data_IF_027875705570
#
_entry.id   IF_027875705570
#
_cell.length_a   1.000
_cell.length_b   1.000
_cell.length_c   1.000
_cell.angle_alpha   90.00
_cell.angle_beta   90.00
_cell.angle_gamma   90.00
#
_symmetry.space_group_name_H-M   'P 1'
#
loop_
_entity.id
_entity.type
_entity.pdbx_description
1 polymer ?
#
# COMPACT_ATOMS: atom_id res chain seq x y z
N UNK A 1 -17.65 -6.83 -0.23
CA UNK A 1 -17.58 -5.46 -0.60
C UNK A 1 -17.15 -4.41 0.28
N UNK A 2 -16.14 -3.17 -0.04
CA UNK A 2 -15.77 -2.65 1.03
C UNK A 2 -16.75 -1.49 0.77
N UNK A 3 -17.01 -1.09 2.24
CA UNK A 3 -17.78 0.50 2.49
C UNK A 3 -17.26 1.20 2.25
N UNK A 4 -17.75 2.29 1.44
CA UNK A 4 -17.43 3.65 1.41
C UNK A 4 -16.61 4.80 2.53
N UNK A 5 -15.22 4.72 2.49
CA UNK A 5 -14.02 5.77 2.80
C UNK A 5 -14.95 7.23 3.45
N UNK A 6 -14.72 7.29 4.48
CA UNK A 6 -15.18 9.28 5.68
C UNK A 6 -14.35 9.65 4.67
N UNK A 7 -14.78 11.06 4.47
CA UNK A 7 -13.80 11.90 3.91
C UNK A 7 -13.36 12.75 5.21
N UNK A 8 -12.37 13.29 4.51
CA UNK A 8 -11.33 14.14 5.84
C UNK A 8 -12.01 14.87 6.41
N UNK A 9 -13.04 15.43 6.36
CA UNK A 9 -13.26 16.52 6.69
C UNK A 9 -14.48 16.22 7.98
N UNK A 10 -15.24 15.21 7.71
CA UNK A 10 -15.43 13.90 9.36
C UNK A 10 -14.99 13.36 10.04
N UNK A 11 -13.11 13.04 9.39
CA UNK A 11 -12.45 12.76 10.58
C UNK A 11 -11.73 13.81 11.37
N UNK A 12 -11.61 15.02 10.87
CA UNK A 12 -11.46 16.33 11.04
C UNK A 12 -12.14 16.84 12.05
N UNK A 13 -13.57 16.84 11.77
CA UNK A 13 -14.50 16.92 12.75
C UNK A 13 -14.73 15.83 14.14
N UNK A 14 -14.32 14.52 14.35
CA UNK A 14 -13.92 13.91 15.05
C UNK A 14 -12.85 14.13 15.90
N UNK A 15 -11.69 14.38 15.02
CA UNK A 15 -10.61 15.03 16.28
C UNK A 15 -11.10 16.29 16.87
N UNK A 16 -11.57 17.54 15.98
CA UNK A 16 -11.97 18.84 16.68
C UNK A 16 -13.03 18.49 18.19
N UNK A 17 -14.46 17.53 17.99
CA UNK A 17 -15.07 17.59 19.08
C UNK A 17 -14.23 16.53 20.15
N UNK A 18 -12.99 15.77 19.82
CA UNK A 18 -12.36 14.51 20.83
C UNK A 18 -11.93 16.21 21.86
N UNK A 19 -11.01 16.76 21.11
CA UNK A 19 -10.31 18.26 21.86
C UNK A 19 -10.75 18.83 22.64
N UNK A 20 -12.50 18.75 22.40
CA UNK A 20 -13.13 19.63 23.15
C UNK A 20 -13.24 18.47 24.31
N UNK A 21 -13.28 17.48 24.51
CA UNK A 21 -13.40 16.60 25.68
C UNK A 21 -14.65 15.88 25.83
N UNK A 22 -15.14 16.22 24.40
CA UNK A 22 -16.66 15.05 24.26
C UNK A 22 -16.31 13.19 24.29
N UNK A 23 -17.50 13.02 24.87
CA UNK A 23 -17.22 10.91 24.92
C UNK A 23 -17.58 10.94 23.67
N UNK A 24 -16.82 9.47 23.13
CA UNK A 24 -16.73 8.66 21.85
C UNK A 24 -18.72 8.73 21.15
N UNK A 25 -19.15 8.51 22.41
CA UNK A 25 -20.81 7.58 22.14
C UNK A 25 -21.33 9.58 21.64
N UNK A 26 -21.19 10.34 22.12
CA UNK A 26 -21.70 11.82 21.90
C UNK A 26 -21.01 12.21 20.32
N UNK A 27 -20.08 11.97 19.99
CA UNK A 27 -19.30 12.36 18.82
C UNK A 27 -19.79 11.70 17.54
N UNK A 28 -19.56 10.09 17.71
CA UNK A 28 -20.67 8.94 17.39
C UNK A 28 -22.33 9.46 16.55
N UNK A 29 -23.12 9.90 18.05
CA UNK A 29 -24.32 10.55 17.52
C UNK A 29 -23.92 11.50 16.66
N UNK A 30 -23.18 12.42 16.99
CA UNK A 30 -23.37 14.12 16.48
C UNK A 30 -23.42 13.81 14.69
N UNK A 31 -22.15 12.99 14.52
CA UNK A 31 -21.57 13.02 13.43
C UNK A 31 -22.20 11.67 12.28
N UNK A 32 -23.55 11.20 13.21
CA UNK A 32 -23.82 9.81 12.42
C UNK A 32 -23.29 9.11 12.24
N UNK A 33 -21.80 8.49 12.76
CA UNK A 33 -20.85 7.49 12.67
C UNK A 33 -20.56 6.55 13.69
N UNK A 34 -20.61 5.39 13.31
CA UNK A 34 -20.71 3.85 14.38
C UNK A 34 -19.36 4.46 15.44
N UNK A 35 -19.65 4.40 16.79
CA UNK A 35 -18.80 4.64 17.65
C UNK A 35 -17.25 3.55 17.17
N UNK A 36 -17.36 2.30 16.69
CA UNK A 36 -16.03 1.62 16.18
C UNK A 36 -15.37 2.50 15.51
N UNK A 37 -15.59 3.48 14.48
CA UNK A 37 -15.29 4.01 13.29
C UNK A 37 -14.48 5.28 13.93
N UNK A 38 -15.35 6.05 14.90
CA UNK A 38 -15.14 6.96 15.94
C UNK A 38 -13.39 6.47 16.29
N UNK A 39 -13.45 5.48 17.19
CA UNK A 39 -12.15 5.07 18.26
C UNK A 39 -11.46 4.53 16.77
N UNK A 40 -11.40 3.94 15.81
CA UNK A 40 -10.49 3.54 15.13
C UNK A 40 -9.97 4.68 14.17
N UNK A 41 -10.47 5.77 14.03
CA UNK A 41 -9.53 6.83 13.61
C UNK A 41 -9.13 7.96 14.22
N UNK A 42 -9.27 7.76 16.28
CA UNK A 42 -8.60 8.43 16.86
C UNK A 42 -7.38 7.53 17.11
N UNK A 43 -7.19 6.05 16.89
CA UNK A 43 -6.03 5.07 17.55
C UNK A 43 -5.16 4.90 16.13
N UNK A 44 -5.61 5.25 15.11
CA UNK A 44 -5.20 5.58 14.00
C UNK A 44 -4.45 7.35 14.08
N UNK A 45 -4.72 8.09 14.23
CA UNK A 45 -4.24 9.36 14.43
C UNK A 45 -2.76 9.56 15.67
N UNK A 46 -3.32 8.53 16.70
CA UNK A 46 -2.01 8.29 17.70
C UNK A 46 -0.92 7.45 17.62
N UNK A 47 -1.12 6.53 16.49
CA UNK A 47 -0.29 5.73 16.09
C UNK A 47 0.39 6.29 14.85
N UNK A 48 -0.44 6.88 14.17
CA UNK A 48 0.31 7.39 12.62
C UNK A 48 0.74 9.04 12.93
N UNK A 49 -0.24 9.42 12.99
CA UNK A 49 -0.21 11.56 13.44
C UNK A 49 -1.14 11.23 12.08
N UNK A 50 -1.83 10.48 11.52
CA UNK A 50 -2.75 11.12 10.14
C UNK A 50 -3.55 10.39 9.51
N UNK A 51 -4.32 11.42 9.13
CA UNK A 51 -5.76 11.19 9.23
C UNK A 51 -6.56 10.70 7.34
N UNK A 52 -5.22 10.91 6.71
CA UNK A 52 -5.28 10.39 4.71
C UNK A 52 -5.54 8.91 5.44
N UNK A 53 -6.47 8.57 3.88
CA UNK A 53 -6.57 7.69 3.72
C UNK A 53 -5.40 6.94 3.05
N UNK A 54 -5.28 5.75 3.77
CA UNK A 54 -3.87 5.12 2.79
C UNK A 54 -4.09 4.02 2.57
N UNK A 55 -3.63 4.36 0.68
CA UNK A 55 -3.80 3.31 -0.53
C UNK A 55 -3.49 1.53 0.71
N UNK A 56 -4.27 0.89 -0.21
CA UNK A 56 -3.88 -0.55 0.22
C UNK A 56 -3.02 -1.00 -0.30
N UNK A 57 -2.07 -1.93 0.86
CA UNK A 57 -0.84 -2.22 0.76
C UNK A 57 -0.78 -3.45 -0.60
N UNK A 58 -1.98 -3.57 -0.78
CA UNK A 58 -1.98 -4.76 -2.00
C UNK A 58 -0.94 -6.47 -1.59
N UNK A 59 -0.99 -6.95 -2.61
CA UNK A 59 -0.19 -8.33 -2.60
C UNK A 59 1.72 -7.72 -2.82
N UNK A 60 2.49 -8.20 -1.35
CA UNK A 60 4.18 -7.52 -1.51
C UNK A 60 4.32 -8.66 -2.96
N UNK A 61 5.68 -7.98 -3.32
CA UNK A 61 6.35 -8.24 -4.62
C UNK A 61 7.35 -9.20 -3.70
N UNK A 62 7.26 -10.25 -4.68
CA UNK A 62 8.37 -10.96 -5.17
C UNK A 62 9.87 -10.96 -5.27
N UNK A 63 10.27 -9.52 -6.03
CA UNK A 63 11.23 -9.07 -6.41
C UNK A 63 11.47 -7.72 -5.74
N UNK A 64 12.74 -7.75 -5.44
CA UNK A 64 13.25 -6.84 -4.52
C UNK A 64 14.22 -5.56 -5.90
N UNK A 65 14.39 -4.31 -5.05
CA UNK A 65 14.93 -3.03 -6.00
C UNK A 65 16.57 -3.87 -6.63
N UNK A 66 16.84 -4.67 -5.96
CA UNK A 66 18.49 -5.06 -6.18
C UNK A 66 17.65 -6.25 -7.59
N UNK A 67 16.50 -6.65 -7.65
CA UNK A 67 16.36 -7.79 -8.56
C UNK A 67 16.10 -7.22 -9.97
N UNK A 68 14.97 -5.66 -9.54
CA UNK A 68 14.97 -5.39 -10.65
C UNK A 68 16.01 -4.62 -11.21
N UNK A 69 16.95 -4.22 -10.89
CA UNK A 69 18.34 -3.37 -11.54
C UNK A 69 18.77 -4.68 -12.23
N UNK A 70 18.71 -6.07 -11.23
CA UNK A 70 19.80 -7.32 -12.21
C UNK A 70 19.05 -7.80 -13.43
N UNK A 71 17.33 -8.00 -13.34
CA UNK A 71 16.44 -7.59 -14.79
C UNK A 71 17.28 -6.90 -15.60
N UNK A 72 17.12 -5.50 -15.32
CA UNK A 72 17.60 -4.18 -16.60
C UNK A 72 18.94 -4.08 -16.79
N UNK A 73 19.73 -4.86 -15.61
CA UNK A 73 21.35 -4.97 -16.43
C UNK A 73 21.33 -5.91 -17.47
N UNK A 74 20.92 -6.93 -17.21
CA UNK A 74 20.96 -8.18 -18.47
C UNK A 74 20.15 -8.04 -19.60
N UNK A 75 19.26 -7.05 -19.75
CA UNK A 75 18.72 -6.67 -20.82
C UNK A 75 19.42 -5.55 -21.51
N UNK A 76 19.92 -4.45 -20.95
CA UNK A 76 21.65 -3.72 -21.04
C UNK A 76 22.43 -4.20 -21.55
N UNK A 77 22.83 -5.06 -21.42
CA UNK A 77 24.00 -6.16 -21.68
C UNK A 77 23.51 -6.72 -22.94
N UNK A 78 22.89 -7.31 -22.64
CA UNK A 78 22.66 -8.59 -23.47
C UNK A 78 21.01 -8.42 -24.54
N UNK A 79 20.81 -7.27 -25.03
CA UNK A 79 19.47 -6.86 -25.77
C UNK A 79 18.75 -7.98 -26.49
N UNK A 80 19.20 -9.07 -26.74
CA UNK A 80 18.41 -10.11 -27.33
C UNK A 80 18.28 -11.31 -26.21
N UNK A 81 18.14 -11.16 -24.74
CA UNK A 81 18.13 -11.84 -24.04
C UNK A 81 16.68 -11.94 -23.34
N UNK A 82 15.55 -13.22 -23.39
CA UNK A 82 14.75 -14.19 -23.47
C UNK A 82 14.47 -14.46 -21.87
N UNK A 83 12.80 -13.74 -21.44
CA UNK A 83 12.42 -13.58 -20.33
C UNK A 83 12.65 -15.20 -19.27
N UNK A 84 12.73 -16.15 -20.49
CA UNK A 84 13.23 -17.61 -19.92
C UNK A 84 14.16 -17.81 -19.37
N UNK A 85 15.56 -16.83 -20.01
CA UNK A 85 16.50 -16.92 -19.84
C UNK A 85 17.20 -15.97 -18.22
N UNK A 86 16.18 -14.48 -18.25
CA UNK A 86 16.10 -13.63 -16.89
C UNK A 86 15.61 -14.58 -15.80
N UNK A 87 14.45 -15.39 -15.80
CA UNK A 87 14.18 -15.95 -14.95
C UNK A 87 14.91 -16.76 -14.39
N UNK A 88 15.64 -17.58 -15.20
CA UNK A 88 16.60 -18.76 -15.07
C UNK A 88 17.92 -18.43 -14.03
N UNK A 89 18.31 -16.71 -14.41
CA UNK A 89 19.44 -16.20 -13.40
C UNK A 89 18.95 -15.48 -12.37
N UNK A 90 17.63 -15.21 -12.38
CA UNK A 90 17.03 -14.87 -10.80
C UNK A 90 17.01 -15.60 -9.97
N UNK A 91 16.53 -17.44 -10.44
CA UNK A 91 16.37 -18.55 -9.50
C UNK A 91 17.85 -19.14 -9.30
N UNK A 92 18.85 -18.62 -10.29
CA UNK A 92 19.76 -18.97 -9.40
C UNK A 92 20.65 -18.02 -8.32
N UNK A 93 20.03 -16.91 -7.66
CA UNK A 93 20.11 -16.07 -6.69
C UNK A 93 19.27 -16.40 -6.02
N UNK A 94 18.17 -17.34 -6.13
CA UNK A 94 16.86 -17.82 -4.97
C UNK A 94 15.96 -17.18 -5.06
N UNK A 95 15.56 -16.32 -6.02
CA UNK A 95 14.46 -15.72 -6.39
C UNK A 95 13.28 -15.66 -7.80
N UNK A 96 12.50 -17.52 -6.94
CA UNK A 96 11.90 -17.92 -8.01
C UNK A 96 10.31 -17.16 -8.56
N UNK A 97 10.58 -16.65 -9.16
CA UNK A 97 9.38 -15.98 -10.14
C UNK A 97 8.68 -16.62 -11.94
N UNK A 98 7.62 -16.14 -11.55
CA UNK A 98 6.84 -16.33 -13.29
C UNK A 98 7.46 -15.51 -14.47
N UNK A 99 7.58 -15.75 -15.34
CA UNK A 99 7.83 -15.05 -16.78
C UNK A 99 7.19 -13.82 -16.67
N UNK A 100 6.03 -13.80 -16.51
CA UNK A 100 4.40 -12.67 -16.88
C UNK A 100 5.03 -11.62 -15.44
N UNK A 101 5.79 -12.20 -14.50
CA UNK A 101 6.08 -11.32 -13.43
C UNK A 101 7.49 -10.33 -13.84
N UNK A 102 8.27 -11.36 -14.79
CA UNK A 102 9.79 -10.48 -15.22
C UNK A 102 8.92 -9.40 -16.11
N UNK A 103 8.28 -10.21 -17.36
CA UNK A 103 7.68 -9.09 -18.36
C UNK A 103 6.90 -7.86 -17.32
N UNK A 104 6.23 -7.69 -16.73
CA UNK A 104 5.67 -6.68 -15.83
C UNK A 104 6.66 -5.72 -14.92
N UNK A 105 8.14 -6.28 -14.97
CA UNK A 105 8.81 -5.33 -13.99
C UNK A 105 9.91 -4.50 -15.49
N UNK A 106 10.07 -5.65 -16.41
CA UNK A 106 10.53 -4.31 -17.83
C UNK A 106 9.40 -3.72 -18.28
N UNK A 107 8.06 -3.69 -17.84
CA UNK A 107 7.41 -2.56 -18.90
C UNK A 107 7.11 -1.60 -17.92
N UNK A 108 7.34 -1.75 -16.40
CA UNK A 108 7.93 -0.99 -15.57
C UNK A 108 8.61 0.26 -15.23
N UNK A 109 10.02 -0.07 -16.20
CA UNK A 109 10.96 0.25 -15.77
C UNK A 109 11.11 1.12 -17.31
N UNK A 110 9.87 1.69 -18.35
CA UNK A 110 9.96 2.75 -19.80
C UNK A 110 8.83 3.60 -18.47
#
# INVERSE_FOLDING_TARGET
MRSKELSLSVKQAIIRLKKQNKPIREIARTLGVAKTTVWNILKKKERTGELSNTKRPGRPRKTTVVDDRRILSLVKKTPFTTVGQIKNTLQEVGVCVSKSTVKRRLHQSE
#
